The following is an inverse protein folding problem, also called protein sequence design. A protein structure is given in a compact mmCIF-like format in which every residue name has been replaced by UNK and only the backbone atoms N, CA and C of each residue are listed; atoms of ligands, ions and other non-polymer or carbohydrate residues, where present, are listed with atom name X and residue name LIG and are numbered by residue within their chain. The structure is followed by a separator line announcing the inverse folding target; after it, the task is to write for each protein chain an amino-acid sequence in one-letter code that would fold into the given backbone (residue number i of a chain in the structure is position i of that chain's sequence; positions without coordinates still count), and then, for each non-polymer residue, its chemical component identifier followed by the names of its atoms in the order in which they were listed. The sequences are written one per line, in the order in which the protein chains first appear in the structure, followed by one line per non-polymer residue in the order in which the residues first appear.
data_IF_433784566316
#
_entry.id   IF_433784566316
#
_cell.length_a   1.000
_cell.length_b   1.000
_cell.length_c   1.000
_cell.angle_alpha   90.00
_cell.angle_beta   90.00
_cell.angle_gamma   90.00
#
_symmetry.space_group_name_H-M   'P 1'
#
loop_
_entity.id
_entity.type
_entity.pdbx_description
1 polymer ?
#
# COMPACT_ATOMS: atom_id res chain seq x y z
N UNK A 1 -30.04 -51.93 -6.17
CA UNK A 1 -29.01 -51.88 -5.51
C UNK A 1 -28.03 -50.61 -5.71
N UNK A 2 -28.84 -49.39 -5.48
CA UNK A 2 -28.47 -47.67 -5.05
C UNK A 2 -26.62 -47.80 -5.00
N UNK A 3 -26.00 -47.34 -6.45
CA UNK A 3 -24.63 -47.33 -6.50
C UNK A 3 -24.24 -45.35 -6.36
N UNK A 4 -25.39 -44.74 -6.40
CA UNK A 4 -25.40 -43.44 -6.70
C UNK A 4 -25.58 -42.56 -5.48
N UNK A 5 -26.00 -43.24 -4.16
CA UNK A 5 -25.90 -42.51 -2.74
C UNK A 5 -24.38 -42.55 -2.50
N UNK A 6 -23.27 -43.13 -2.65
CA UNK A 6 -21.95 -43.37 -2.12
C UNK A 6 -21.20 -42.17 -2.70
N UNK A 7 -21.27 -41.57 -3.89
CA UNK A 7 -20.86 -40.78 -4.66
C UNK A 7 -21.12 -38.96 -3.60
N UNK A 8 -22.49 -38.48 -3.47
CA UNK A 8 -22.33 -37.63 -2.51
C UNK A 8 -21.63 -37.72 -1.34
N UNK A 9 -21.59 -38.30 -0.50
CA UNK A 9 -20.69 -38.26 0.71
C UNK A 9 -19.18 -38.12 0.67
N UNK A 10 -18.91 -38.51 -0.42
CA UNK A 10 -17.11 -38.55 -0.31
C UNK A 10 -16.96 -37.05 -0.98
N UNK A 11 -18.17 -36.76 -1.79
CA UNK A 11 -17.66 -34.36 -2.20
C UNK A 11 -17.71 -33.58 -0.74
N UNK A 12 -19.08 -34.10 -0.30
CA UNK A 12 -19.17 -33.11 1.05
C UNK A 12 -18.07 -33.09 2.15
N UNK A 13 -17.36 -34.21 2.72
CA UNK A 13 -16.35 -34.23 2.98
C UNK A 13 -15.02 -33.74 2.42
N UNK A 14 -14.60 -33.65 0.94
CA UNK A 14 -14.18 -32.53 0.97
C UNK A 14 -14.16 -30.89 0.68
N UNK A 15 -15.54 -30.65 0.31
CA UNK A 15 -15.78 -29.11 0.33
C UNK A 15 -16.02 -28.90 1.96
N UNK A 16 -15.82 -29.45 2.92
CA UNK A 16 -16.25 -29.12 4.78
C UNK A 16 -14.57 -28.96 4.52
N UNK A 17 -13.53 -29.80 4.34
CA UNK A 17 -12.04 -29.42 4.49
C UNK A 17 -11.60 -28.29 4.08
N UNK A 18 -12.08 -27.93 2.26
CA UNK A 18 -11.41 -26.62 1.81
C UNK A 18 -11.75 -25.29 2.48
N UNK A 19 -13.68 -25.52 2.96
CA UNK A 19 -13.97 -24.13 4.08
C UNK A 19 -12.87 -24.24 4.77
N UNK A 20 -12.45 -25.37 6.12
CA UNK A 20 -11.58 -25.38 6.75
C UNK A 20 -10.28 -24.45 7.16
N UNK A 21 -9.64 -25.21 5.83
CA UNK A 21 -8.40 -24.47 5.33
C UNK A 21 -8.31 -23.15 5.30
N UNK A 22 -9.44 -22.35 4.62
CA UNK A 22 -9.98 -20.92 4.58
C UNK A 22 -10.05 -20.34 5.06
N UNK A 23 -10.71 -20.68 6.07
CA UNK A 23 -10.99 -20.04 7.67
C UNK A 23 -9.71 -19.63 8.38
N UNK A 24 -8.68 -20.58 8.54
CA UNK A 24 -7.48 -21.31 9.44
C UNK A 24 -6.71 -19.82 9.04
N UNK A 25 -6.72 -19.76 7.09
CA UNK A 25 -5.83 -18.25 6.45
C UNK A 25 -5.99 -17.08 6.76
N UNK A 26 -7.40 -17.14 6.41
CA UNK A 26 -8.22 -15.62 6.84
C UNK A 26 -7.98 -15.19 8.63
N UNK A 27 -8.07 -16.51 9.79
CA UNK A 27 -7.92 -16.23 10.97
C UNK A 27 -6.57 -15.73 11.27
N UNK A 28 -5.26 -16.06 10.56
CA UNK A 28 -3.82 -16.37 10.33
C UNK A 28 -4.10 -14.64 10.14
N UNK A 29 -4.47 -13.83 9.26
CA UNK A 29 -4.37 -12.70 8.61
C UNK A 29 -4.61 -11.60 9.43
N UNK A 30 -5.59 -12.25 10.05
CA UNK A 30 -6.47 -11.20 11.33
C UNK A 30 -5.10 -10.73 12.03
N UNK A 31 -4.30 -11.86 13.09
CA UNK A 31 -3.91 -11.31 13.79
C UNK A 31 -2.85 -11.05 13.35
N UNK A 32 -2.30 -11.09 12.19
CA UNK A 32 -0.82 -10.15 11.31
C UNK A 32 -1.24 -9.02 11.16
N UNK A 33 -2.77 -9.10 10.99
CA UNK A 33 -2.98 -7.23 10.58
C UNK A 33 -3.09 -6.38 12.17
N UNK A 34 -3.05 -7.38 13.36
CA UNK A 34 -2.88 -6.73 14.45
C UNK A 34 -1.43 -5.93 14.87
N UNK A 35 -1.04 -7.20 14.15
CA UNK A 35 0.37 -7.04 14.89
C UNK A 35 0.88 -6.29 14.34
N UNK A 36 0.58 -6.03 12.95
CA UNK A 36 1.43 -5.02 12.10
C UNK A 36 0.90 -3.28 12.56
N UNK A 37 -0.21 -3.37 12.73
CA UNK A 37 -0.72 -2.30 13.62
C UNK A 37 0.12 -2.16 15.02
N UNK A 38 0.23 -3.14 15.74
CA UNK A 38 0.44 -2.47 17.20
C UNK A 38 2.34 -2.30 16.71
N UNK A 39 2.80 -2.74 15.57
CA UNK A 39 4.11 -2.32 15.61
C UNK A 39 4.32 -0.67 14.94
N UNK A 40 3.20 -0.69 13.88
CA UNK A 40 3.31 0.52 13.85
C UNK A 40 2.79 1.73 14.99
N UNK A 41 2.22 1.18 15.90
CA UNK A 41 1.49 1.96 16.96
C UNK A 41 3.09 2.40 17.93
N UNK A 42 3.82 1.48 18.04
CA UNK A 42 5.43 1.42 18.86
C UNK A 42 6.45 2.50 17.82
N UNK A 43 6.31 1.96 16.42
CA UNK A 43 7.24 3.34 15.80
C UNK A 43 6.73 4.68 16.31
N UNK A 44 5.39 5.35 16.38
CA UNK A 44 4.56 6.27 16.54
C UNK A 44 4.56 7.09 17.87
N UNK A 45 5.31 5.74 19.03
CA UNK A 45 4.77 6.23 20.28
C UNK A 45 5.96 5.08 20.95
N UNK A 46 7.04 5.91 20.95
CA UNK A 46 8.01 5.12 21.31
C UNK A 46 8.31 4.87 23.18
N UNK A 47 8.36 3.39 23.36
CA UNK A 47 7.94 3.20 24.86
C UNK A 47 6.67 2.74 25.71
N UNK A 48 5.47 2.85 24.39
CA UNK A 48 4.35 2.29 25.20
C UNK A 48 3.89 1.05 24.69
N UNK A 49 2.95 0.25 25.76
CA UNK A 49 3.01 -0.81 24.97
C UNK A 49 1.89 -0.73 24.21
N UNK A 50 1.68 -1.99 23.45
CA UNK A 50 0.18 -2.33 22.91
C UNK A 50 -0.04 -3.84 22.71
N UNK A 51 -1.08 -4.50 23.09
CA UNK A 51 -1.38 -5.48 23.29
C UNK A 51 -2.84 -6.53 22.12
N UNK A 52 -2.41 -7.28 21.96
CA UNK A 52 -2.89 -8.56 20.49
C UNK A 52 -3.85 -9.08 21.44
N UNK A 53 -5.39 -9.01 21.32
CA UNK A 53 -5.65 -10.05 22.07
C UNK A 53 -6.70 -10.63 21.64
N UNK A 54 -7.43 -11.75 21.71
CA UNK A 54 -8.95 -12.35 20.57
C UNK A 54 -9.91 -11.00 20.93
N UNK A 55 -10.76 -10.75 19.84
CA UNK A 55 -11.63 -10.02 20.02
C UNK A 55 -13.28 -9.96 21.04
N UNK A 56 -12.66 -11.19 21.64
CA UNK A 56 -14.10 -11.63 22.62
C UNK A 56 -13.52 -11.31 24.37
N UNK A 57 -12.16 -11.18 24.07
CA UNK A 57 -11.72 -10.89 25.75
C UNK A 57 -11.32 -9.60 25.88
N UNK A 58 -11.72 -9.30 27.36
CA UNK A 58 -11.24 -7.97 27.74
C UNK A 58 -10.15 -7.67 27.73
N UNK A 59 -9.62 -5.98 27.25
CA UNK A 59 -8.44 -5.66 27.12
C UNK A 59 -7.69 -5.12 28.61
N UNK A 60 -6.42 -5.87 29.08
CA UNK A 60 -5.98 -6.00 30.42
C UNK A 60 -6.40 -4.54 31.37
N UNK A 61 -6.30 -4.25 32.59
CA UNK A 61 -6.31 -3.59 33.44
C UNK A 61 -5.29 -1.92 33.07
N UNK A 62 -5.93 -0.93 32.59
CA UNK A 62 -5.41 0.24 32.50
C UNK A 62 -5.00 -0.10 30.89
N UNK A 63 -5.15 -0.20 29.98
CA UNK A 63 -5.42 -0.82 28.56
C UNK A 63 -7.20 -0.40 27.91
N UNK A 64 -6.88 0.39 26.69
CA UNK A 64 -8.36 0.58 26.07
C UNK A 64 -8.09 -0.18 24.92
N UNK A 65 -9.33 -0.56 24.32
CA UNK A 65 -9.60 -1.30 23.05
C UNK A 65 -9.40 -0.33 22.00
N UNK A 66 -8.45 -0.50 20.89
CA UNK A 66 -7.92 1.02 19.62
C UNK A 66 -8.73 0.03 18.22
N UNK A 67 -8.38 -1.04 17.80
CA UNK A 67 -8.67 -1.29 16.68
C UNK A 67 -9.27 -2.70 16.77
N UNK A 68 -9.67 -3.54 15.79
CA UNK A 68 -9.95 -4.95 15.55
C UNK A 68 -9.91 -5.35 14.30
N UNK A 69 -9.80 -6.85 13.94
CA UNK A 69 -9.43 -7.24 12.71
C UNK A 69 -10.67 -8.84 12.83
N UNK A 70 -11.27 -9.20 11.40
CA UNK A 70 -12.23 -10.39 12.08
C UNK A 70 -13.47 -10.20 12.64
N UNK A 71 -14.37 -10.83 12.44
CA UNK A 71 -15.35 -11.14 13.24
C UNK A 71 -15.70 -11.70 14.94
N UNK A 72 -17.08 -11.30 15.18
CA UNK A 72 -16.54 -11.91 17.28
C UNK A 72 -15.92 -12.78 17.22
N UNK A 73 -15.91 -14.24 16.53
CA UNK A 73 -15.87 -15.59 17.20
C UNK A 73 -14.19 -15.41 17.01
N UNK A 74 -13.93 -14.60 15.77
CA UNK A 74 -12.46 -15.16 14.77
C UNK A 74 -11.51 -14.26 14.60
N UNK A 75 -11.91 -13.02 15.36
CA UNK A 75 -11.31 -11.87 15.73
C UNK A 75 -10.07 -11.55 16.38
N UNK A 76 -9.40 -10.93 16.33
CA UNK A 76 -8.39 -9.95 17.12
C UNK A 76 -8.41 -8.57 17.41
N UNK A 77 -7.78 -7.74 18.11
CA UNK A 77 -8.51 -6.64 18.86
C UNK A 77 -6.74 -6.60 19.16
N UNK A 78 -6.38 -5.00 19.11
CA UNK A 78 -5.55 -4.26 19.65
C UNK A 78 -6.03 -3.15 20.92
N UNK A 79 -5.04 -3.30 22.05
CA UNK A 79 -5.58 -2.62 23.35
C UNK A 79 -4.07 -1.76 23.10
N UNK A 80 -4.41 -0.66 24.02
CA UNK A 80 -3.37 0.61 24.49
C UNK A 80 -3.30 0.88 25.62
N UNK A 81 -1.88 1.44 26.49
CA UNK A 81 -3.14 2.49 27.42
C UNK A 81 -3.67 3.29 27.43
N UNK A 82 -4.55 3.66 28.44
CA UNK A 82 -5.07 4.99 28.65
C UNK A 82 -6.84 4.60 29.41
N UNK A 83 -7.57 5.67 29.68
CA UNK A 83 -8.78 5.74 30.40
C UNK A 83 -10.02 5.15 29.38
N UNK A 84 -11.20 4.95 30.03
CA UNK A 84 -12.23 4.81 28.81
C UNK A 84 -13.33 5.67 29.05
N UNK A 85 -12.93 6.88 29.72
CA UNK A 85 -13.43 7.78 29.57
C UNK A 85 -13.49 9.28 28.58
N UNK A 86 -12.65 9.20 27.57
CA UNK A 86 -12.31 10.14 26.73
C UNK A 86 -13.54 10.12 25.27
N UNK A 87 -14.28 8.98 25.49
CA UNK A 87 -15.19 8.50 24.39
C UNK A 87 -16.04 9.42 23.52
N UNK A 88 -16.49 9.78 24.03
CA UNK A 88 -17.56 11.18 23.38
C UNK A 88 -17.11 12.25 22.25
N UNK A 89 -16.16 12.57 22.70
CA UNK A 89 -14.64 13.17 22.14
C UNK A 89 -14.30 12.25 20.50
N UNK A 90 -14.09 11.18 20.78
CA UNK A 90 -13.32 10.27 20.05
C UNK A 90 -14.54 9.35 19.02
N UNK A 91 -15.13 9.20 19.90
CA UNK A 91 -16.67 8.61 18.64
C UNK A 91 -16.72 9.05 18.14
N UNK A 92 -17.05 10.51 18.02
CA UNK A 92 -17.37 11.44 16.66
C UNK A 92 -15.94 11.29 15.41
N UNK A 93 -14.62 11.52 16.35
CA UNK A 93 -13.57 11.26 15.49
C UNK A 93 -13.56 9.79 14.38
N UNK A 94 -14.27 8.79 15.21
CA UNK A 94 -14.42 7.69 14.85
C UNK A 94 -15.60 7.31 13.90
N UNK A 95 -16.49 7.77 13.96
CA UNK A 95 -17.29 8.05 12.67
C UNK A 95 -17.01 8.19 11.60
N UNK A 96 -16.53 9.72 11.92
CA UNK A 96 -15.34 10.30 10.38
C UNK A 96 -14.60 9.02 9.83
N UNK A 97 -13.65 8.40 10.79
CA UNK A 97 -13.01 7.51 10.76
C UNK A 97 -13.59 6.30 10.15
N UNK A 98 -14.65 5.55 9.99
CA UNK A 98 -15.01 4.08 9.92
C UNK A 98 -15.78 4.61 8.64
N UNK A 99 -16.47 5.64 8.47
CA UNK A 99 -16.60 6.14 6.99
C UNK A 99 -15.43 6.62 6.32
N UNK A 100 -14.24 7.26 6.29
CA UNK A 100 -13.38 6.93 5.80
C UNK A 100 -12.61 5.11 5.38
N UNK A 101 -12.84 4.51 6.14
CA UNK A 101 -12.57 3.07 5.70
C UNK A 101 -13.36 2.62 4.38
N UNK A 102 -14.64 2.88 4.72
CA UNK A 102 -15.24 2.35 3.52
C UNK A 102 -14.95 2.79 2.63
N UNK A 103 -15.48 4.46 2.48
CA UNK A 103 -14.64 5.13 0.99
C UNK A 103 -13.16 4.95 0.78
N UNK A 104 -12.66 4.43 1.54
CA UNK A 104 -11.04 4.18 1.25
C UNK A 104 -10.77 2.81 0.43
N UNK A 105 -12.08 1.91 0.82
CA UNK A 105 -11.52 0.58 0.05
C UNK A 105 -12.07 -0.25 -1.56
N UNK A 106 -13.57 0.78 -1.27
CA UNK A 106 -14.35 0.68 -2.47
C UNK A 106 -13.82 1.83 -3.72
N UNK A 107 -14.94 3.07 -3.59
CA UNK A 107 -14.41 4.67 -4.46
C UNK A 107 -12.90 4.72 -4.90
N UNK A 108 -12.43 5.05 -3.59
CA UNK A 108 -10.91 5.50 -3.62
C UNK A 108 -10.09 4.88 -4.23
N UNK A 109 -10.13 3.04 -4.40
CA UNK A 109 -9.10 2.35 -4.76
C UNK A 109 -9.59 1.98 -6.63
N UNK A 110 -10.91 2.05 -6.71
CA UNK A 110 -11.69 2.47 -7.70
C UNK A 110 -10.87 3.80 -8.41
N UNK A 111 -10.88 4.90 -7.78
CA UNK A 111 -10.31 6.17 -8.48
C UNK A 111 -9.01 5.86 -8.83
N UNK A 112 -8.28 5.10 -8.12
CA UNK A 112 -6.58 4.75 -8.26
C UNK A 112 -6.30 4.13 -9.31
N UNK A 113 -7.19 2.68 -9.49
CA UNK A 113 -6.64 1.94 -10.45
C UNK A 113 -7.06 2.31 -11.92
N UNK A 114 -8.60 3.29 -11.59
CA UNK A 114 -9.04 4.06 -13.39
C UNK A 114 -8.08 4.84 -13.72
N UNK A 115 -7.78 5.83 -12.41
CA UNK A 115 -6.57 6.60 -13.05
C UNK A 115 -4.92 6.17 -13.67
N UNK A 116 -4.33 4.58 -13.34
CA UNK A 116 -3.45 4.14 -13.80
C UNK A 116 -3.71 3.18 -14.71
N UNK A 117 -4.80 3.09 -14.63
CA UNK A 117 -5.68 2.42 -16.24
C UNK A 117 -5.15 3.40 -17.20
N UNK A 118 -6.22 4.75 -17.14
CA UNK A 118 -5.47 5.44 -17.69
C UNK A 118 -4.51 6.21 -18.25
N UNK A 119 -3.57 6.40 -17.64
CA UNK A 119 -1.66 6.60 -17.69
C UNK A 119 -1.19 5.36 -18.60
N UNK A 120 -1.62 4.17 -18.15
CA UNK A 120 -1.60 2.98 -19.14
C UNK A 120 -1.56 2.99 -20.38
N UNK A 121 -2.93 2.99 -20.67
CA UNK A 121 -3.96 3.56 -22.11
C UNK A 121 -2.32 4.48 -22.61
N UNK A 122 -2.73 5.55 -22.38
CA UNK A 122 -1.46 6.93 -22.95
C UNK A 122 -0.17 6.04 -22.75
N UNK A 123 0.97 5.47 -22.45
CA UNK A 123 1.73 5.38 -22.28
C UNK A 123 2.56 4.35 -23.06
N UNK A 124 3.86 4.67 -24.03
CA UNK A 124 4.42 4.26 -24.81
C UNK A 124 4.91 2.10 -24.44
N UNK A 125 5.27 1.71 -25.57
CA UNK A 125 5.33 0.77 -24.91
C UNK A 125 6.35 0.22 -23.88
N UNK A 126 6.69 -0.93 -22.63
CA UNK A 126 7.15 -0.93 -21.70
C UNK A 126 8.90 -1.41 -22.11
N UNK A 127 9.74 -0.66 -21.75
CA UNK A 127 11.07 -0.88 -21.78
C UNK A 127 11.72 -1.29 -20.49
N UNK A 128 12.71 -2.28 -20.74
CA UNK A 128 13.64 -2.89 -19.26
C UNK A 128 14.64 -1.84 -18.86
N UNK A 129 14.99 -2.22 -17.77
CA UNK A 129 16.42 -1.54 -17.57
C UNK A 129 17.07 -2.04 -17.93
N UNK A 130 18.44 -2.11 -18.20
CA UNK A 130 19.46 -2.67 -18.52
C UNK A 130 20.49 -3.43 -17.71
N UNK A 131 20.49 -4.35 -18.18
CA UNK A 131 21.73 -5.57 -17.15
C UNK A 131 22.55 -4.90 -16.49
N UNK A 132 23.62 -3.55 -17.32
CA UNK A 132 24.51 -2.98 -16.69
C UNK A 132 23.92 -2.18 -15.56
N UNK A 133 22.75 -1.60 -15.56
CA UNK A 133 21.67 -1.04 -14.82
C UNK A 133 21.36 -1.97 -13.24
N UNK A 134 20.90 -3.27 -14.08
CA UNK A 134 20.23 -3.63 -12.86
C UNK A 134 21.50 -4.10 -11.89
N UNK A 135 23.01 -4.72 -12.62
CA UNK A 135 24.16 -5.85 -12.04
C UNK A 135 24.53 -4.55 -10.59
N UNK A 136 24.59 -2.89 -11.32
CA UNK A 136 24.92 -2.28 -10.44
C UNK A 136 24.23 -1.55 -9.02
N UNK A 137 22.75 -1.80 -9.66
CA UNK A 137 21.71 -1.19 -8.19
C UNK A 137 20.79 -2.57 -7.67
N UNK A 138 20.80 -3.15 -8.27
CA UNK A 138 19.65 -4.56 -7.76
C UNK A 138 19.93 -5.11 -6.65
N UNK A 139 21.64 -4.96 -5.78
CA UNK A 139 22.01 -4.80 -4.47
C UNK A 139 21.12 -4.19 -3.18
N UNK A 140 20.78 -3.31 -3.57
CA UNK A 140 20.39 -1.91 -2.65
C UNK A 140 18.72 -2.08 -2.45
N UNK A 141 18.06 -2.72 -3.61
CA UNK A 141 16.95 -2.88 -3.76
C UNK A 141 16.05 -3.98 -3.13
N UNK A 142 15.22 -4.59 -2.68
CA UNK A 142 14.11 -6.33 -2.61
C UNK A 142 13.49 -6.38 -3.23
N UNK A 143 13.25 -5.52 -3.85
CA UNK A 143 12.19 -6.15 -5.30
C UNK A 143 13.21 -6.48 -6.43
N UNK A 144 13.22 -7.45 -7.19
CA UNK A 144 13.61 -7.67 -8.48
C UNK A 144 13.48 -6.82 -9.58
N UNK A 145 14.45 -6.01 -10.13
CA UNK A 145 14.49 -4.68 -11.09
C UNK A 145 14.66 -5.10 -12.18
N UNK A 146 14.60 -7.05 -12.70
CA UNK A 146 13.92 -7.32 -14.08
C UNK A 146 12.37 -7.44 -14.28
N UNK A 147 11.68 -7.32 -13.03
CA UNK A 147 10.36 -7.49 -13.30
C UNK A 147 9.75 -5.77 -13.40
N UNK A 148 10.86 -4.65 -13.54
CA UNK A 148 10.29 -3.79 -13.53
C UNK A 148 10.38 -2.66 -15.09
N UNK A 149 9.10 -2.01 -15.20
CA UNK A 149 9.48 -2.04 -16.60
C UNK A 149 9.22 -0.28 -16.45
N UNK A 150 9.76 0.51 -17.51
CA UNK A 150 9.60 1.84 -17.81
C UNK A 150 9.23 2.16 -18.60
N UNK A 151 8.01 3.28 -18.85
CA UNK A 151 7.17 3.50 -19.91
C UNK A 151 7.11 5.32 -19.79
N UNK A 152 6.49 5.71 -20.92
CA UNK A 152 6.80 7.45 -20.84
C UNK A 152 4.97 7.13 -20.84
N UNK A 153 4.52 8.60 -20.77
CA UNK A 153 2.50 8.68 -20.81
C UNK A 153 2.50 9.94 -20.80
N UNK A 154 1.47 10.64 -21.85
CA UNK A 154 1.26 11.79 -22.02
C UNK A 154 0.31 12.25 -20.90
N UNK A 155 -0.52 10.98 -20.04
CA UNK A 155 -1.22 11.23 -19.05
C UNK A 155 0.02 11.79 -17.57
N UNK A 156 0.80 11.49 -17.60
CA UNK A 156 2.25 12.20 -16.35
C UNK A 156 2.73 13.62 -16.72
N UNK A 157 2.02 14.20 -16.40
CA UNK A 157 1.78 15.94 -16.64
C UNK A 157 3.10 16.53 -15.78
N UNK A 158 3.90 17.43 -16.17
CA UNK A 158 4.64 18.05 -15.64
C UNK A 158 6.35 17.34 -15.09
N UNK A 159 6.47 17.84 -14.47
CA UNK A 159 8.39 17.35 -13.71
C UNK A 159 7.78 16.17 -12.54
N UNK A 160 6.89 15.56 -12.76
CA UNK A 160 6.21 14.17 -11.58
C UNK A 160 6.46 13.31 -12.50
N UNK A 161 7.33 11.80 -11.73
CA UNK A 161 7.49 10.52 -12.57
C UNK A 161 6.10 9.81 -11.40
N UNK A 162 5.31 8.42 -11.62
CA UNK A 162 4.32 7.86 -11.12
C UNK A 162 4.79 6.11 -11.18
N UNK A 163 4.62 5.68 -10.34
CA UNK A 163 4.84 4.11 -9.98
C UNK A 163 3.73 3.35 -9.83
N UNK A 164 3.18 2.63 -10.74
CA UNK A 164 2.29 1.65 -9.99
C UNK A 164 2.92 0.35 -10.17
N UNK A 165 3.49 0.00 -9.13
CA UNK A 165 4.35 -1.17 -8.37
C UNK A 165 5.32 -1.47 -9.47
N UNK A 166 5.00 -2.37 -10.59
CA UNK A 166 6.18 -2.83 -11.34
C UNK A 166 6.69 -1.81 -12.49
N UNK A 167 5.56 -0.85 -12.62
CA UNK A 167 5.42 -0.06 -14.05
C UNK A 167 5.92 1.15 -13.64
N UNK A 168 6.81 2.09 -13.64
CA UNK A 168 7.45 3.59 -13.66
C UNK A 168 6.77 4.37 -15.04
N UNK A 169 6.10 5.15 -14.93
CA UNK A 169 5.51 6.01 -15.84
C UNK A 169 6.34 7.75 -15.37
N UNK A 170 7.34 7.85 -16.96
CA UNK A 170 7.25 9.46 -16.97
C UNK A 170 7.29 10.18 -18.03
N UNK A 171 6.92 11.27 -17.31
CA UNK A 171 6.29 12.48 -18.28
C UNK A 171 7.02 12.31 -19.59
N UNK A 172 6.71 12.62 -20.97
CA UNK A 172 7.44 12.45 -22.30
C UNK A 172 8.55 13.97 -22.27
N UNK A 173 8.17 15.00 -21.70
CA UNK A 173 9.42 15.78 -21.71
C UNK A 173 10.63 15.36 -20.73
N UNK A 174 10.81 13.91 -20.12
CA UNK A 174 11.83 14.18 -18.95
C UNK A 174 13.23 13.09 -19.85
N UNK A 175 13.13 12.74 -20.59
CA UNK A 175 14.36 11.96 -21.26
C UNK A 175 14.89 10.53 -20.64
N UNK A 176 14.37 10.18 -19.44
CA UNK A 176 14.50 8.97 -19.18
C UNK A 176 13.83 7.84 -20.00
N UNK A 177 13.12 7.60 -20.21
CA UNK A 177 12.38 6.39 -20.97
C UNK A 177 13.66 6.24 -22.28
N UNK A 178 13.58 7.31 -23.34
CA UNK A 178 14.52 7.07 -24.20
C UNK A 178 16.19 6.91 -24.06
N UNK A 179 16.74 8.03 -22.87
CA UNK A 179 17.83 7.22 -22.37
C UNK A 179 18.10 5.61 -21.91
N UNK A 180 16.83 5.34 -21.36
CA UNK A 180 16.74 4.16 -21.44
C UNK A 180 16.46 2.88 -21.89
N UNK A 181 15.70 2.39 -23.10
CA UNK A 181 15.30 2.25 -24.12
C UNK A 181 16.64 2.08 -25.31
N UNK A 182 17.51 3.31 -25.41
CA UNK A 182 18.57 3.65 -26.28
C UNK A 182 19.91 2.93 -25.27
N UNK A 183 19.17 2.61 -23.97
CA UNK A 183 20.80 2.28 -23.56
C UNK A 183 21.92 3.11 -23.33
N UNK A 184 21.86 4.61 -22.98
CA UNK A 184 21.85 5.63 -22.63
C UNK A 184 22.26 5.85 -21.50
N UNK A 185 23.79 6.73 -20.99
CA UNK A 185 23.64 7.24 -19.20
C UNK A 185 22.77 7.79 -19.04
N UNK A 186 21.99 7.44 -17.75
CA UNK A 186 21.09 8.91 -17.27
C UNK A 186 22.38 9.86 -17.00
N UNK A 187 22.04 10.77 -17.16
CA UNK A 187 21.67 12.22 -16.17
C UNK A 187 21.71 12.47 -14.44
N UNK A 188 22.54 12.52 -14.19
CA UNK A 188 22.57 12.59 -12.31
C UNK A 188 20.92 12.97 -11.89
N UNK A 189 20.11 13.83 -12.72
CA UNK A 189 18.85 14.36 -11.74
C UNK A 189 17.92 13.04 -12.09
N UNK A 190 18.30 13.15 -13.59
CA UNK A 190 17.21 11.43 -14.41
C UNK A 190 17.51 10.21 -13.69
N UNK A 191 18.91 10.14 -13.20
CA UNK A 191 18.93 8.87 -12.49
C UNK A 191 18.24 8.89 -10.80
N UNK A 192 18.82 10.06 -10.22
CA UNK A 192 17.93 10.50 -8.89
C UNK A 192 16.30 9.60 -8.93
N UNK A 193 15.88 10.56 -10.41
CA UNK A 193 14.52 10.34 -10.37
C UNK A 193 14.18 8.74 -10.51
N UNK A 194 14.80 7.86 -11.24
CA UNK A 194 14.32 6.87 -11.48
C UNK A 194 14.96 6.12 -10.18
N UNK A 195 15.82 6.08 -9.85
CA UNK A 195 16.15 5.56 -8.31
C UNK A 195 14.97 5.52 -6.94
N UNK A 196 14.85 6.91 -7.30
CA UNK A 196 13.05 7.34 -6.58
C UNK A 196 12.21 6.50 -6.88
N UNK A 197 11.62 6.64 -7.77
CA UNK A 197 10.74 5.96 -8.30
C UNK A 197 10.66 4.03 -8.37
N UNK A 198 11.65 3.71 -8.28
CA UNK A 198 12.56 2.08 -7.89
C UNK A 198 12.54 1.81 -6.70
N UNK A 199 12.59 2.98 -5.75
CA UNK A 199 11.84 3.08 -3.99
C UNK A 199 10.91 2.24 -3.90
N UNK A 200 9.35 3.17 -5.07
CA UNK A 200 8.05 3.08 -4.82
C UNK A 200 7.43 1.78 -5.33
N UNK A 201 8.69 1.11 -6.39
CA UNK A 201 8.55 -0.30 -6.60
C UNK A 201 8.46 -1.17 -5.45
N UNK A 202 9.81 -0.98 -4.72
CA UNK A 202 10.10 -2.00 -4.05
C UNK A 202 8.56 -2.13 -2.55
N UNK A 203 8.51 -0.09 -2.22
CA UNK A 203 7.26 -0.05 -1.19
C UNK A 203 6.01 -1.11 -1.35
N UNK A 204 5.82 -1.08 -2.90
CA UNK A 204 4.70 -1.71 -3.25
C UNK A 204 4.72 -3.27 -3.06
N UNK A 205 5.94 -3.77 -3.21
CA UNK A 205 6.17 -5.02 -2.86
C UNK A 205 6.09 -5.11 -1.83
N UNK A 206 6.16 -4.42 -1.01
CA UNK A 206 6.96 -4.56 0.86
C UNK A 206 5.13 -4.46 1.05
N UNK A 207 4.58 -3.53 0.81
CA UNK A 207 2.76 -3.76 1.08
C UNK A 207 1.69 -4.82 0.37
N UNK A 208 2.53 -5.46 0.20
CA UNK A 208 2.15 -6.10 -0.44
C UNK A 208 0.97 -6.30 -1.47
N UNK A 209 0.94 -5.23 -2.87
CA UNK A 209 0.92 -4.87 -3.94
C UNK A 209 0.15 -3.80 -3.81
N UNK A 210 -0.36 -3.45 -4.96
CA UNK A 210 -1.46 -2.30 -5.65
C UNK A 210 -1.99 -1.29 -4.67
N UNK A 211 -3.31 -2.40 -4.48
CA UNK A 211 -4.15 -2.03 -3.42
C UNK A 211 -4.09 -1.21 -2.06
N UNK A 212 -2.81 -2.39 -1.47
CA UNK A 212 -2.34 -1.90 -0.06
C UNK A 212 -1.47 -1.25 -0.34
N UNK A 213 -0.42 -0.40 -1.23
CA UNK A 213 0.43 0.48 -1.52
C UNK A 213 -0.30 1.74 -1.58
N UNK A 214 -1.52 1.99 -2.40
CA UNK A 214 -2.26 2.83 -2.39
C UNK A 214 -3.11 2.69 -1.08
N UNK A 215 -3.48 2.16 -0.19
CA UNK A 215 -4.14 2.44 1.41
C UNK A 215 -3.13 2.96 2.20
N UNK A 216 -1.78 2.33 1.89
CA UNK A 216 -1.15 3.10 2.71
C UNK A 216 -0.58 4.34 2.33
N UNK A 217 -0.57 4.84 1.31
CA UNK A 217 -0.56 5.93 0.52
C UNK A 217 -1.87 6.85 1.19
N UNK A 218 -2.87 6.48 1.07
CA UNK A 218 -3.89 7.38 1.17
C UNK A 218 -4.33 7.72 2.42
N UNK A 219 -3.57 6.15 3.28
CA UNK A 219 -4.10 6.55 5.08
C UNK A 219 -3.34 7.63 6.00
N UNK A 220 -1.87 8.24 4.68
CA UNK A 220 -0.91 9.37 5.53
C UNK A 220 -1.91 10.91 4.94
N UNK A 221 -3.17 10.91 4.27
CA UNK A 221 -3.37 12.02 4.03
C UNK A 221 -4.32 12.62 4.80
N UNK A 222 -4.35 13.34 5.23
CA UNK A 222 -5.17 14.15 6.28
C UNK A 222 -6.72 14.07 5.95
N UNK A 223 -7.57 13.50 7.01
CA UNK A 223 -9.01 13.49 6.26
C UNK A 223 -9.94 14.72 5.76
N UNK A 224 -9.74 15.73 6.39
CA UNK A 224 -9.86 17.20 5.60
C UNK A 224 -9.74 16.98 3.99
N UNK A 225 -8.18 16.97 3.66
CA UNK A 225 -7.95 16.66 2.63
C UNK A 225 -8.31 15.60 1.51
N UNK A 226 -8.63 14.53 2.38
CA UNK A 226 -9.64 13.59 1.55
C UNK A 226 -11.05 13.98 0.96
N UNK A 227 -11.57 14.62 2.25
CA UNK A 227 -12.77 15.19 1.88
C UNK A 227 -12.92 16.49 0.51
N UNK A 228 -11.66 17.03 0.41
CA UNK A 228 -11.73 18.28 -0.47
C UNK A 228 -11.49 17.24 -2.04
N UNK A 229 -10.89 16.21 -1.58
CA UNK A 229 -10.83 15.56 -3.04
C UNK A 229 -11.70 14.86 -3.10
N UNK A 230 -13.00 14.24 -2.63
CA UNK A 230 -14.01 13.76 -2.60
C UNK A 230 -15.15 14.85 -3.20
N UNK A 231 -15.02 15.80 -2.94
CA UNK A 231 -15.84 17.07 -3.23
C UNK A 231 -15.61 17.44 -4.54
N UNK A 232 -14.36 17.12 -5.51
CA UNK A 232 -13.60 17.80 -6.28
C UNK A 232 -13.12 18.95 -6.79
N UNK A 233 -12.71 19.65 -5.60
CA UNK A 233 -11.77 20.43 -5.18
C UNK A 233 -10.44 20.35 -6.17
N UNK A 234 -10.23 20.89 -6.77
CA UNK A 234 -8.32 20.91 -7.68
C UNK A 234 -7.80 20.03 -7.30
N UNK A 235 -7.21 18.95 -7.72
CA UNK A 235 -6.18 18.62 -7.46
C UNK A 235 -4.73 18.76 -7.81
N UNK A 236 -4.46 19.71 -8.62
CA UNK A 236 -3.48 20.18 -8.97
C UNK A 236 -2.34 20.31 -8.29
N UNK A 237 -2.93 21.81 -7.36
CA UNK A 237 -2.44 22.17 -6.15
C UNK A 237 -2.04 21.59 -4.75
N UNK A 238 -3.17 20.57 -4.64
CA UNK A 238 -3.94 19.68 -3.54
C UNK A 238 -2.57 18.58 -3.42
N UNK A 239 -1.99 17.71 -4.57
CA UNK A 239 -1.76 16.74 -5.26
C UNK A 239 -0.36 16.79 -4.90
N UNK A 240 0.32 18.14 -5.19
CA UNK A 240 1.89 18.40 -5.15
C UNK A 240 2.18 18.27 -3.19
N UNK A 241 1.24 18.96 -2.76
CA UNK A 241 1.20 19.18 -1.36
C UNK A 241 1.67 17.78 -0.55
N UNK A 242 0.24 16.80 -0.93
CA UNK A 242 -0.01 15.72 -0.24
C UNK A 242 0.91 15.26 0.01
N UNK A 243 1.54 14.59 -1.94
CA UNK A 243 2.67 14.48 -2.29
C UNK A 243 4.05 14.28 -1.39
N UNK A 244 4.68 15.51 -1.56
CA UNK A 244 5.60 15.65 -0.95
C UNK A 244 5.86 15.85 0.83
N UNK A 245 4.35 15.63 1.48
CA UNK A 245 4.40 15.25 2.93
C UNK A 245 4.59 14.05 3.73
N UNK A 246 4.37 12.98 2.49
CA UNK A 246 4.37 11.60 2.87
C UNK A 246 5.69 10.94 3.38
N UNK A 247 5.02 10.15 4.24
CA UNK A 247 6.64 9.26 4.58
C UNK A 247 7.33 8.43 3.89
N UNK A 248 6.64 7.67 2.87
CA UNK A 248 7.18 7.11 1.69
C UNK A 248 8.11 7.77 0.72
N UNK A 249 7.57 9.01 0.14
CA UNK A 249 8.06 9.66 -0.39
C UNK A 249 9.75 10.10 0.20
N UNK A 250 9.32 10.70 1.00
CA UNK A 250 10.91 10.95 2.07
C UNK A 250 11.51 9.97 1.90
N UNK A 251 11.35 8.70 2.11
CA UNK A 251 12.05 7.27 2.25
C UNK A 251 12.64 6.95 1.50
N UNK A 252 12.05 7.18 -0.28
CA UNK A 252 12.56 7.34 -1.70
C UNK A 252 13.32 8.16 -1.75
N UNK A 253 13.44 9.51 -1.52
CA UNK A 253 14.04 11.10 -1.64
C UNK A 253 15.53 9.99 -0.68
N UNK A 254 15.50 9.52 0.39
CA UNK A 254 16.65 9.48 1.28
C UNK A 254 17.83 8.13 0.25
N UNK A 255 16.78 7.35 -0.07
CA UNK A 255 17.66 6.21 -1.07
C UNK A 255 17.98 6.67 -2.42
N UNK A 256 17.15 7.48 -3.10
CA UNK A 256 17.89 8.14 -4.01
C UNK A 256 19.06 9.07 -3.82
N UNK A 257 19.13 9.76 -3.12
CA UNK A 257 20.07 10.50 -2.62
C UNK A 257 21.45 9.03 -2.01
N UNK A 258 21.15 8.11 -1.91
CA UNK A 258 22.52 8.10 -1.42
C UNK A 258 22.71 6.74 -2.55
N UNK A 259 22.05 6.63 -3.52
CA UNK A 259 22.67 5.70 -4.65
C UNK A 259 22.35 6.16 -6.22
N UNK A 260 22.60 7.85 -6.11
CA UNK A 260 22.49 8.50 -7.36
C UNK A 260 23.95 8.43 -7.84
N UNK A 261 24.99 8.62 -6.57
CA UNK A 261 26.37 8.78 -7.38
C UNK A 261 27.39 7.69 -6.85
N UNK A 262 26.59 6.57 -6.78
CA UNK A 262 27.10 5.09 -6.99
C UNK A 262 27.49 4.87 -8.23
#
# INVERSE_FOLDING_TARGET
MNRRRILSARLAKCLACLALVTSQAAYAGNKDKAQSWCDHYKETHPGESCYIIKRARICPKGTRKETHFGGPARGYKTCIPGKKREVIKQAAKKAGNTMAGATMHGPFLNGYRAFFDRVSAHASPPVQLSNAFIQKYQRHFKNDLRNVRIRESTAVVGRNAMTDCKTVYFPESSGVYENIRDNRPLPRSERWWLLHELTHTEQCKHYGGRNNYALKWFSSIPASTLKAVIKGKSLKKLGQKIHNKMPAEKKANVKADKLVDI
#
